data_IF_923239703930
#
_entry.id   IF_923239703930
#
_cell.length_a   1.000
_cell.length_b   1.000
_cell.length_c   1.000
_cell.angle_alpha   90.00
_cell.angle_beta   90.00
_cell.angle_gamma   90.00
#
_symmetry.space_group_name_H-M   'P 1'
#
loop_
_entity.id
_entity.type
_entity.pdbx_description
1 polymer ?
#
# COMPACT_ATOMS: atom_id res chain seq x y z
N UNK A 1 19.67 3.80 -38.00
CA UNK A 1 20.46 5.04 -36.91
C UNK A 1 20.29 4.36 -35.59
N UNK A 2 20.97 4.54 -35.06
CA UNK A 2 20.82 3.88 -33.62
C UNK A 2 20.02 4.75 -32.78
N UNK A 3 19.33 3.63 -32.25
CA UNK A 3 18.20 4.64 -30.90
C UNK A 3 18.65 5.62 -30.49
N UNK A 4 18.08 6.96 -30.62
CA UNK A 4 18.71 8.21 -29.57
C UNK A 4 18.18 7.66 -27.76
N UNK A 5 19.66 7.55 -27.32
CA UNK A 5 19.48 7.49 -26.18
C UNK A 5 19.15 8.84 -25.14
N UNK A 6 18.71 8.66 -24.18
CA UNK A 6 18.50 10.02 -23.13
C UNK A 6 19.77 10.35 -22.95
N UNK A 7 20.06 11.55 -22.82
CA UNK A 7 21.84 12.03 -22.20
C UNK A 7 21.35 11.76 -20.48
N UNK A 8 22.33 11.72 -19.74
CA UNK A 8 22.73 11.01 -18.68
C UNK A 8 22.57 12.34 -17.89
N UNK A 9 22.16 12.89 -16.50
CA UNK A 9 22.11 14.09 -15.55
C UNK A 9 23.25 14.58 -15.47
N UNK A 10 24.13 13.72 -14.95
CA UNK A 10 25.39 13.99 -14.94
C UNK A 10 25.99 15.14 -16.19
N UNK A 11 25.75 14.71 -17.59
CA UNK A 11 26.07 14.79 -19.05
C UNK A 11 25.13 16.80 -19.05
N UNK A 12 24.26 16.29 -18.64
CA UNK A 12 22.89 17.58 -18.38
C UNK A 12 23.93 18.75 -17.93
N UNK A 13 24.10 18.13 -16.38
CA UNK A 13 24.70 19.08 -15.87
C UNK A 13 26.27 19.64 -15.73
N UNK A 14 26.61 18.83 -16.61
CA UNK A 14 27.72 19.36 -17.27
C UNK A 14 27.65 20.51 -18.82
N UNK A 15 26.60 20.31 -19.38
CA UNK A 15 26.14 21.25 -20.72
C UNK A 15 25.84 22.54 -19.52
N UNK A 16 24.80 22.36 -18.34
CA UNK A 16 24.65 23.77 -17.83
C UNK A 16 25.79 24.20 -17.42
N UNK A 17 26.66 23.98 -17.16
CA UNK A 17 27.69 24.13 -16.04
C UNK A 17 29.05 24.76 -17.32
N UNK A 18 28.84 24.31 -18.03
CA UNK A 18 29.19 24.94 -19.43
C UNK A 18 28.89 26.12 -20.08
N UNK A 19 27.71 25.86 -20.29
CA UNK A 19 26.77 27.47 -20.30
C UNK A 19 27.08 28.53 -19.23
N UNK A 20 26.63 27.86 -18.16
CA UNK A 20 26.55 29.09 -17.53
C UNK A 20 27.43 29.92 -16.50
N UNK A 21 28.57 28.69 -16.09
CA UNK A 21 29.83 29.18 -15.48
C UNK A 21 31.04 29.65 -16.41
N UNK A 22 30.64 28.64 -17.71
CA UNK A 22 31.90 28.92 -18.86
C UNK A 22 31.36 30.21 -19.74
N UNK A 23 30.34 30.34 -19.64
CA UNK A 23 29.91 31.23 -20.61
C UNK A 23 29.96 30.52 -22.06
N UNK A 24 30.12 29.51 -22.49
CA UNK A 24 30.59 28.87 -23.84
C UNK A 24 29.05 28.91 -24.70
N UNK A 25 29.01 29.46 -25.72
CA UNK A 25 28.24 29.45 -26.96
C UNK A 25 28.09 27.87 -27.17
N UNK A 26 26.76 27.85 -27.85
CA UNK A 26 25.96 26.17 -28.17
C UNK A 26 26.89 25.54 -29.04
N UNK A 27 27.27 26.16 -30.28
CA UNK A 27 28.59 25.61 -31.34
C UNK A 27 29.53 25.31 -30.40
N UNK A 28 30.38 26.11 -29.41
CA UNK A 28 31.26 25.32 -28.91
C UNK A 28 31.20 24.26 -28.01
N UNK A 29 29.55 23.95 -27.30
CA UNK A 29 29.60 23.14 -26.64
C UNK A 29 29.28 22.02 -27.59
N UNK A 30 28.75 21.77 -28.37
CA UNK A 30 28.35 20.83 -29.91
C UNK A 30 29.77 20.45 -30.08
N UNK A 31 30.79 21.11 -30.43
CA UNK A 31 32.25 20.69 -30.92
C UNK A 31 32.87 20.16 -29.92
N UNK A 32 32.41 19.93 -28.23
CA UNK A 32 33.17 19.53 -27.29
C UNK A 32 32.21 17.95 -27.39
N UNK A 33 31.12 18.07 -27.50
CA UNK A 33 30.06 17.00 -27.57
C UNK A 33 29.62 16.83 -29.24
N UNK A 34 30.22 16.42 -29.80
CA UNK A 34 29.79 16.11 -31.31
C UNK A 34 28.51 15.19 -31.31
N UNK A 35 28.06 14.09 -31.00
CA UNK A 35 27.35 13.09 -30.67
C UNK A 35 26.10 13.88 -30.30
N UNK A 36 25.85 14.89 -29.62
CA UNK A 36 24.87 15.99 -29.07
C UNK A 36 24.37 16.70 -30.09
N UNK A 37 23.00 16.67 -30.55
CA UNK A 37 23.26 17.66 -31.20
C UNK A 37 22.45 19.23 -30.57
N UNK A 38 22.64 20.12 -31.29
CA UNK A 38 22.87 21.72 -31.06
C UNK A 38 21.36 21.80 -30.84
N UNK A 39 20.23 21.49 -31.20
CA UNK A 39 19.38 21.44 -30.46
C UNK A 39 18.94 20.98 -29.25
N UNK A 40 19.75 19.75 -29.09
CA UNK A 40 19.63 19.01 -27.69
C UNK A 40 20.01 20.05 -26.72
N UNK A 41 21.02 20.45 -26.96
CA UNK A 41 22.09 21.48 -25.58
C UNK A 41 20.96 22.53 -26.02
N UNK A 42 20.45 23.01 -26.69
CA UNK A 42 19.76 23.89 -26.84
C UNK A 42 17.97 24.01 -25.79
N UNK A 43 17.49 22.78 -26.26
CA UNK A 43 16.57 21.85 -25.03
C UNK A 43 17.19 21.70 -23.50
N UNK A 44 18.06 21.35 -24.16
CA UNK A 44 18.51 21.03 -21.69
C UNK A 44 18.81 22.36 -21.05
N UNK A 45 19.59 22.84 -21.96
CA UNK A 45 19.60 24.72 -21.72
C UNK A 45 18.52 25.11 -20.58
N UNK A 46 17.39 25.27 -21.60
CA UNK A 46 16.26 25.64 -21.59
C UNK A 46 15.16 25.13 -20.59
N UNK A 47 15.25 23.64 -20.26
CA UNK A 47 14.79 23.81 -19.49
C UNK A 47 15.01 22.60 -18.38
N UNK A 48 16.38 23.53 -18.07
CA UNK A 48 17.45 23.15 -16.76
C UNK A 48 16.38 23.71 -15.68
N UNK A 49 15.74 24.63 -15.21
CA UNK A 49 14.81 25.57 -14.40
C UNK A 49 13.72 24.36 -14.38
N UNK A 50 13.15 23.33 -15.05
CA UNK A 50 12.25 22.20 -15.00
C UNK A 50 12.68 21.23 -14.16
N UNK A 51 14.03 21.21 -14.86
CA UNK A 51 14.15 19.54 -14.12
C UNK A 51 14.70 19.64 -12.48
N UNK A 52 14.69 18.25 -11.86
CA UNK A 52 15.48 18.58 -10.16
C UNK A 52 16.21 17.31 -11.07
N UNK A 53 17.38 17.45 -10.24
CA UNK A 53 19.12 16.59 -10.18
C UNK A 53 19.19 15.91 -11.80
N UNK A 54 19.09 16.92 -12.88
CA UNK A 54 19.03 16.67 -14.54
C UNK A 54 18.43 15.20 -14.27
N UNK A 55 17.25 14.39 -14.24
CA UNK A 55 16.09 13.96 -14.42
C UNK A 55 15.12 14.24 -15.47
N UNK A 56 14.85 13.39 -16.17
CA UNK A 56 13.78 13.96 -17.27
C UNK A 56 12.09 14.23 -16.37
N UNK A 57 11.61 14.83 -16.70
CA UNK A 57 10.41 14.97 -16.10
C UNK A 57 9.50 13.66 -16.49
N UNK A 58 8.60 13.00 -15.25
CA UNK A 58 7.75 12.09 -16.25
C UNK A 58 6.50 12.24 -16.71
N UNK A 59 6.52 11.54 -17.95
CA UNK A 59 5.37 12.13 -18.75
C UNK A 59 4.10 11.93 -18.05
N UNK A 60 3.29 12.30 -18.92
CA UNK A 60 2.21 12.98 -18.08
C UNK A 60 0.90 10.98 -18.02
N UNK A 61 1.30 10.66 -19.17
CA UNK A 61 0.61 9.03 -19.43
C UNK A 61 -0.48 9.34 -19.71
N UNK A 62 -1.61 8.14 -20.14
CA UNK A 62 -2.87 8.09 -20.16
C UNK A 62 -3.65 8.94 -19.56
N UNK A 63 -4.36 9.06 -19.14
CA UNK A 63 -5.73 9.87 -17.98
C UNK A 63 -5.97 8.55 -17.51
N UNK A 64 -6.52 8.04 -16.25
CA UNK A 64 -7.26 7.13 -15.72
C UNK A 64 -8.78 7.05 -16.19
N UNK A 65 -9.26 6.19 -15.92
CA UNK A 65 -10.53 5.53 -16.53
C UNK A 65 -11.62 5.82 -15.22
N UNK A 66 -10.92 5.90 -13.96
CA UNK A 66 -11.74 5.93 -12.79
C UNK A 66 -11.30 7.61 -12.68
N UNK A 67 -12.70 8.33 -12.63
CA UNK A 67 -12.62 10.03 -11.70
C UNK A 67 -12.56 9.65 -10.64
N UNK A 68 -12.07 11.01 -9.90
CA UNK A 68 -12.31 10.97 -8.62
C UNK A 68 -13.45 11.05 -7.90
N UNK A 69 -14.37 11.30 -8.75
CA UNK A 69 -15.50 11.07 -8.45
C UNK A 69 -15.70 9.63 -7.77
N UNK A 70 -15.91 8.98 -9.04
CA UNK A 70 -15.57 7.15 -8.90
C UNK A 70 -15.18 6.80 -7.04
N UNK A 71 -13.47 7.55 -7.48
CA UNK A 71 -13.00 7.03 -6.45
C UNK A 71 -13.59 7.30 -4.83
N UNK A 72 -14.55 7.98 -4.37
CA UNK A 72 -14.57 8.94 -3.63
C UNK A 72 -16.08 7.78 -3.18
N UNK A 73 -16.79 7.59 -4.32
CA UNK A 73 -18.12 6.58 -4.03
C UNK A 73 -17.27 5.28 -3.68
N UNK A 74 -16.19 4.81 -4.04
CA UNK A 74 -15.64 3.80 -3.88
C UNK A 74 -15.35 3.16 -2.11
N UNK A 75 -14.71 4.67 -1.63
CA UNK A 75 -13.96 4.84 -0.25
C UNK A 75 -14.86 4.80 0.34
N UNK A 76 -16.26 5.33 0.43
CA UNK A 76 -17.38 5.66 0.86
C UNK A 76 -18.38 4.34 1.65
N UNK A 77 -18.66 3.60 -0.16
CA UNK A 77 -18.78 2.63 0.07
C UNK A 77 -18.41 1.30 1.13
N UNK A 78 -16.78 1.15 1.02
CA UNK A 78 -15.91 0.60 2.20
C UNK A 78 -15.91 1.08 3.38
N UNK A 79 -16.33 2.20 3.47
CA UNK A 79 -15.91 2.72 4.87
C UNK A 79 -17.47 2.34 5.69
N UNK A 80 -18.75 2.33 4.78
CA UNK A 80 -20.28 2.11 5.62
C UNK A 80 -20.21 0.36 5.88
N UNK A 81 -19.82 -0.09 4.08
CA UNK A 81 -19.31 -1.98 5.01
C UNK A 81 -18.64 -2.26 4.56
N UNK A 82 -17.40 -2.72 5.44
CA UNK A 82 -16.03 -3.01 5.06
C UNK A 82 -16.24 -4.70 4.45
N UNK A 83 -17.21 -5.01 4.75
CA UNK A 83 -17.23 -6.42 3.94
C UNK A 83 -18.17 -6.73 2.24
N UNK A 84 -18.15 -5.31 1.89
CA UNK A 84 -18.81 -5.43 0.18
C UNK A 84 -18.05 -6.17 -0.98
N UNK A 85 -18.27 -6.80 -1.36
CA UNK A 85 -18.19 -7.70 -2.49
C UNK A 85 -17.26 -6.62 -3.42
N UNK A 86 -16.92 -7.80 -4.41
CA UNK A 86 -16.40 -7.16 -5.47
C UNK A 86 -17.35 -6.85 -6.76
N UNK A 87 -18.35 -7.71 -6.80
CA UNK A 87 -19.94 -7.33 -7.28
C UNK A 87 -19.94 -6.11 -6.98
N UNK A 88 -20.32 -5.73 -5.80
CA UNK A 88 -21.30 -4.64 -5.36
C UNK A 88 -20.10 -3.09 -5.80
N UNK A 89 -19.23 -3.49 -5.54
CA UNK A 89 -17.69 -2.14 -5.96
C UNK A 89 -17.93 -2.00 -7.59
N UNK A 90 -18.05 -3.15 -8.03
CA UNK A 90 -18.20 -2.99 -9.58
C UNK A 90 -19.42 -1.59 -9.95
N UNK A 91 -20.70 -2.29 -9.29
CA UNK A 91 -21.89 -1.90 -9.34
C UNK A 91 -21.74 -0.52 -9.50
N UNK A 92 -20.88 -0.20 -8.04
CA UNK A 92 -21.03 1.23 -7.49
C UNK A 92 -20.15 2.04 -8.46
N UNK A 93 -19.89 2.03 -9.47
CA UNK A 93 -18.59 2.37 -10.54
C UNK A 93 -19.50 2.22 -12.16
N UNK A 94 -20.81 1.79 -12.22
CA UNK A 94 -21.22 1.41 -13.19
C UNK A 94 -20.84 0.35 -14.33
N UNK A 95 -19.88 -0.35 -13.47
CA UNK A 95 -19.00 -1.63 -14.13
C UNK A 95 -18.13 -0.57 -15.44
N UNK A 96 -17.74 0.57 -15.44
CA UNK A 96 -16.45 1.11 -15.75
C UNK A 96 -15.06 0.41 -16.45
N UNK A 97 -14.93 -0.12 -15.16
CA UNK A 97 -13.78 -0.82 -15.03
C UNK A 97 -13.54 -2.22 -14.56
N UNK A 98 -12.63 -3.10 -14.89
CA UNK A 98 -12.72 -4.38 -14.07
C UNK A 98 -12.14 -4.47 -12.41
N UNK A 99 -12.22 -5.46 -11.59
CA UNK A 99 -12.04 -5.52 -10.72
C UNK A 99 -10.68 -4.90 -10.56
N UNK A 100 -9.82 -5.32 -11.02
CA UNK A 100 -8.49 -5.19 -10.98
C UNK A 100 -7.43 -3.74 -10.53
N UNK A 101 -8.57 -2.58 -11.75
CA UNK A 101 -8.14 -1.70 -11.87
C UNK A 101 -8.78 -1.10 -10.36
N UNK A 102 -9.69 -1.35 -9.77
CA UNK A 102 -10.38 -1.13 -7.98
C UNK A 102 -9.39 -1.65 -7.37
N UNK A 103 -8.63 -3.03 -7.16
CA UNK A 103 -7.29 -3.23 -6.32
C UNK A 103 -6.03 -2.48 -6.53
N UNK A 104 -5.86 -2.18 -7.90
CA UNK A 104 -5.08 -1.07 -8.04
C UNK A 104 -5.29 0.21 -7.63
N UNK A 105 -6.26 0.77 -7.35
CA UNK A 105 -6.29 2.13 -6.88
C UNK A 105 -6.75 1.56 -4.83
N UNK A 106 -7.45 0.92 -4.69
CA UNK A 106 -7.13 0.44 -3.00
C UNK A 106 -5.64 0.12 -2.56
N UNK A 107 -4.86 -0.86 -3.68
CA UNK A 107 -3.61 -0.99 -2.66
C UNK A 107 -2.54 0.51 -2.66
N UNK A 108 -3.26 1.49 -4.08
CA UNK A 108 -1.97 3.23 -3.57
C UNK A 108 -3.56 3.69 -2.65
N UNK A 109 -4.50 3.48 -2.27
CA UNK A 109 -4.60 3.93 -0.71
C UNK A 109 -4.58 2.99 0.59
N UNK A 110 -3.51 2.15 0.67
CA UNK A 110 -3.28 1.00 1.53
C UNK A 110 -4.55 0.27 2.44
N UNK A 111 -5.46 0.35 1.15
CA UNK A 111 -6.89 -0.79 2.39
C UNK A 111 -7.04 -1.87 1.21
N UNK A 112 -5.86 -3.05 1.61
CA UNK A 112 -6.00 -4.12 1.04
C UNK A 112 -6.69 -5.33 2.15
N UNK A 113 -7.54 -5.98 1.69
CA UNK A 113 -8.43 -6.89 1.98
C UNK A 113 -7.10 -8.30 2.61
N UNK A 114 -7.90 -8.21 3.65
CA UNK A 114 -7.15 -9.04 4.70
C UNK A 114 -8.38 -9.85 5.28
N UNK A 115 -7.68 -11.20 5.30
CA UNK A 115 -8.88 -12.59 5.76
C UNK A 115 -9.23 -12.34 7.68
N UNK A 116 -10.84 -11.72 7.93
CA UNK A 116 -10.84 -11.88 9.30
C UNK A 116 -10.38 -12.59 9.90
N UNK A 117 -10.10 -12.34 11.12
CA UNK A 117 -9.54 -13.48 13.17
C UNK A 117 -11.00 -14.01 12.92
N UNK A 118 -10.74 -15.18 13.52
CA UNK A 118 -12.17 -15.52 14.09
C UNK A 118 -12.08 -14.47 15.32
N UNK A 119 -13.16 -14.41 15.80
CA UNK A 119 -13.13 -13.65 17.06
C UNK A 119 -14.66 -14.08 17.94
N UNK A 120 -14.26 -15.01 19.20
CA UNK A 120 -15.81 -15.54 20.23
C UNK A 120 -17.05 -13.87 19.97
N UNK A 121 -17.71 -14.65 20.06
CA UNK A 121 -18.97 -13.52 20.17
C UNK A 121 -18.91 -12.95 21.55
N UNK A 122 -19.04 -11.89 21.68
CA UNK A 122 -19.14 -11.40 23.12
C UNK A 122 -20.57 -10.48 23.67
N UNK A 123 -21.06 -10.82 24.40
CA UNK A 123 -22.23 -10.51 25.00
C UNK A 123 -21.72 -9.09 25.85
N UNK A 124 -22.45 -7.90 25.61
CA UNK A 124 -22.53 -6.90 26.42
C UNK A 124 -22.18 -6.74 28.11
N UNK A 125 -22.73 -7.87 28.42
CA UNK A 125 -22.37 -8.36 29.99
C UNK A 125 -21.02 -8.55 30.09
N UNK A 126 -20.23 -9.45 29.13
CA UNK A 126 -19.29 -9.92 28.99
C UNK A 126 -18.09 -8.76 28.54
N UNK A 127 -18.85 -8.32 27.69
CA UNK A 127 -17.89 -6.66 26.96
C UNK A 127 -17.39 -5.82 28.37
N UNK A 128 -18.65 -5.42 29.36
CA UNK A 128 -18.63 -4.82 30.46
C UNK A 128 -17.65 -5.24 31.37
N UNK A 129 -17.81 -6.44 31.65
CA UNK A 129 -17.16 -6.89 32.79
C UNK A 129 -15.53 -6.97 32.48
N UNK A 130 -15.13 -7.42 31.13
CA UNK A 130 -13.92 -7.45 30.23
C UNK A 130 -13.38 -5.77 30.84
N UNK A 131 -13.82 -4.78 29.93
CA UNK A 131 -13.92 -3.31 30.45
C UNK A 131 -13.95 -2.68 31.80
N UNK A 132 -14.60 -3.36 32.82
CA UNK A 132 -14.38 -2.66 34.05
C UNK A 132 -12.72 -3.45 34.65
N UNK A 133 -12.46 -4.86 34.64
CA UNK A 133 -11.02 -5.50 34.47
C UNK A 133 -10.08 -4.71 33.93
N UNK A 134 -10.18 -4.57 32.73
CA UNK A 134 -9.31 -4.28 31.95
C UNK A 134 -8.22 -2.39 32.72
N UNK A 135 -10.13 -1.82 33.19
CA UNK A 135 -9.84 -0.55 33.71
C UNK A 135 -9.06 -0.52 35.29
N UNK A 136 -9.77 -1.47 35.71
CA UNK A 136 -8.97 -1.49 37.02
C UNK A 136 -8.08 -1.96 37.47
N UNK A 137 -7.09 -2.48 36.75
CA UNK A 137 -5.96 -2.88 36.91
C UNK A 137 -4.82 -2.21 35.22
N UNK A 138 -5.48 -1.53 34.54
CA UNK A 138 -4.68 -0.99 33.46
C UNK A 138 -3.19 -0.34 34.01
N UNK A 139 -3.03 0.14 35.44
CA UNK A 139 -2.19 0.64 36.26
C UNK A 139 -1.01 -0.15 35.99
N UNK A 140 -1.02 -1.92 36.33
CA UNK A 140 -0.23 -2.73 36.87
C UNK A 140 0.80 -2.71 35.97
N UNK A 141 2.21 -2.66 36.52
CA UNK A 141 3.18 -2.98 36.09
C UNK A 141 3.71 -4.56 36.21
N UNK A 142 4.59 -4.83 35.38
CA UNK A 142 4.95 -6.37 35.49
C UNK A 142 5.03 -7.30 36.59
N UNK A 143 6.02 -5.82 37.64
CA UNK A 143 6.27 -6.61 38.80
C UNK A 143 4.80 -7.16 39.74
N UNK A 144 3.68 -6.35 39.73
CA UNK A 144 2.33 -6.08 40.12
C UNK A 144 1.74 -7.71 39.47
N UNK A 145 1.64 -7.55 38.07
CA UNK A 145 1.04 -9.19 37.89
C UNK A 145 1.88 -10.69 38.13
N UNK A 146 3.18 -10.70 38.29
CA UNK A 146 4.38 -11.36 38.77
C UNK A 146 3.79 -11.83 40.05
N UNK A 147 3.59 -10.33 41.25
CA UNK A 147 3.24 -10.66 42.35
C UNK A 147 1.91 -11.26 42.81
N UNK A 148 0.94 -10.87 41.68
CA UNK A 148 -0.47 -11.63 41.64
C UNK A 148 -0.25 -13.02 41.67
N UNK A 149 0.67 -13.59 40.44
CA UNK A 149 0.55 -14.86 40.04
C UNK A 149 1.48 -15.66 41.23
N UNK A 150 2.27 -15.15 42.43
CA UNK A 150 2.36 -15.59 43.69
C UNK A 150 1.40 -16.41 44.77
N UNK A 151 -0.05 -16.59 44.48
CA UNK A 151 -0.38 -16.65 44.67
C UNK A 151 -1.16 -18.32 44.48
N UNK A 152 -0.80 -18.13 43.44
CA UNK A 152 -1.50 -19.76 42.73
C UNK A 152 -0.14 -20.81 43.19
N UNK A 153 -0.38 -21.21 44.33
CA UNK A 153 0.41 -22.42 45.04
C UNK A 153 -0.24 -23.74 44.04
N UNK A 154 0.59 -24.69 43.21
CA UNK A 154 -0.05 -25.37 42.88
C UNK A 154 -0.63 -26.49 43.58
N UNK A 155 -2.04 -26.26 44.18
CA UNK A 155 -2.30 -27.48 45.24
C UNK A 155 -2.59 -28.22 43.99
N UNK A 156 -1.37 -29.57 44.38
CA UNK A 156 -1.68 -31.09 43.48
C UNK A 156 -2.84 -31.45 43.40
N UNK A 157 -3.55 -31.16 41.77
CA UNK A 157 -4.38 -32.50 41.43
C UNK A 157 -3.85 -31.92 39.81
N UNK A 158 -3.03 -32.73 39.78
CA UNK A 158 -2.44 -32.64 38.22
C UNK A 158 -2.79 -32.01 37.03
N UNK A 159 -2.05 -32.10 36.00
CA UNK A 159 -1.82 -31.10 34.49
C UNK A 159 -2.91 -31.51 34.03
N UNK A 160 -3.81 -30.65 33.88
CA UNK A 160 -4.66 -30.21 32.31
C UNK A 160 -3.90 -30.34 31.60
N UNK A 161 -3.57 -31.57 30.85
CA UNK A 161 -2.92 -31.70 29.51
C UNK A 161 -3.50 -30.06 28.43
N UNK A 162 -2.48 -29.33 28.18
CA UNK A 162 -2.98 -28.43 27.14
C UNK A 162 -2.68 -28.79 26.05
N UNK A 163 -3.78 -30.42 25.68
CA UNK A 163 -3.22 -30.79 24.28
C UNK A 163 -3.14 -29.76 23.00
N UNK A 164 -1.77 -29.33 22.63
CA UNK A 164 -1.44 -28.12 21.58
C UNK A 164 -2.70 -28.62 20.33
N UNK A 165 -4.14 -27.95 20.09
CA UNK A 165 -4.55 -28.30 19.16
C UNK A 165 -3.26 -27.77 17.53
N UNK A 166 -2.67 -28.99 17.21
CA UNK A 166 -2.37 -28.94 15.76
C UNK A 166 -3.56 -28.19 15.29
N UNK A 167 -3.48 -27.25 14.49
CA UNK A 167 -3.95 -26.44 13.43
C UNK A 167 -4.05 -27.76 11.96
N UNK A 168 -5.09 -28.93 12.28
CA UNK A 168 -4.93 -29.26 11.09
C UNK A 168 -5.36 -28.85 10.08
N UNK A 169 -5.05 -28.36 9.07
CA UNK A 169 -5.65 -27.81 7.65
C UNK A 169 -6.70 -28.19 7.17
N UNK A 170 -7.98 -28.61 7.74
CA UNK A 170 -9.38 -29.50 7.21
C UNK A 170 -9.22 -28.92 6.05
N UNK A 171 -8.98 -30.10 4.75
CA UNK A 171 -9.15 -29.99 3.17
C UNK A 171 -10.56 -30.04 2.99
N UNK A 172 -11.57 -29.02 3.26
CA UNK A 172 -12.84 -29.28 2.68
C UNK A 172 -12.97 -29.17 1.10
N UNK A 173 -12.47 -30.20 0.60
CA UNK A 173 -13.40 -30.92 -0.24
C UNK A 173 -14.96 -31.69 -0.63
N UNK A 174 -15.59 -31.79 -0.95
CA UNK A 174 -16.95 -31.85 -0.97
C UNK A 174 -18.22 -31.58 -0.37
N UNK A 175 -18.76 -30.57 -1.57
CA UNK A 175 -20.38 -30.10 -1.71
C UNK A 175 -20.57 -31.53 -2.96
N UNK A 176 -21.36 -32.49 -1.69
CA UNK A 176 -22.35 -33.41 -2.76
C UNK A 176 -23.52 -32.41 -2.62
N UNK A 177 -24.28 -32.48 -3.80
CA UNK A 177 -25.64 -31.89 -3.77
C UNK A 177 -26.17 -33.17 -4.52
N UNK A 178 -26.99 -33.59 -3.29
CA UNK A 178 -28.45 -34.65 -3.48
C UNK A 178 -29.51 -33.83 -2.41
N UNK A 179 -30.23 -33.38 -2.41
CA UNK A 179 -31.62 -33.58 -3.54
C UNK A 179 -33.13 -33.70 -2.35
N UNK A 180 -34.20 -32.99 -2.42
CA UNK A 180 -35.20 -32.97 -2.42
C UNK A 180 -35.62 -32.82 -0.79
N UNK A 181 -36.79 -31.40 -1.36
CA UNK A 181 -38.19 -31.56 -0.89
C UNK A 181 -38.90 -30.55 -1.41
#
# INVERSE_FOLDING_TARGET
>A
MPARSELTPALRERICELHSAAHWGYRRIHQRYPWISISTIRYTIKKEHERRAGVSKPRSGRPRKLDTTDKVRLLDAISENPRITHEDLLAEVSHKVKIDSIRRLLNTENLRKWRCSWRPYLTEEHALKRLRWATRYRHFTKEDWARWNVGLVYVENGPLSVQKTSRKRDNAKGYHTEGNK
#
